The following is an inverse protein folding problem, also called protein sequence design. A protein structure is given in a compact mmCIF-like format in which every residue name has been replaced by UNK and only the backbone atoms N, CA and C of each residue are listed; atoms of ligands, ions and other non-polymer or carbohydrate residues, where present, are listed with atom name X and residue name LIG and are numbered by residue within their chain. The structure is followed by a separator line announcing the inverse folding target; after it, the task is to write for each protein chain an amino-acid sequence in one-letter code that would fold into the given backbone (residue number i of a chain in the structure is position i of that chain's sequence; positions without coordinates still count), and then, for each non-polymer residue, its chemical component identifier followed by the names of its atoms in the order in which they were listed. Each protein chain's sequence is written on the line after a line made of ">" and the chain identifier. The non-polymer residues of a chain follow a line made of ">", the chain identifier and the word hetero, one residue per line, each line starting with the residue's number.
data_IF_325802408439
#
_entry.id   IF_325802408439
#
_cell.length_a   1.000
_cell.length_b   1.000
_cell.length_c   1.000
_cell.angle_alpha   90.00
_cell.angle_beta   90.00
_cell.angle_gamma   90.00
#
_symmetry.space_group_name_H-M   'P 1'
#
loop_
_entity.id
_entity.type
_entity.pdbx_description
1 polymer ?
#
# COMPACT_ATOMS: atom_id res chain seq x y z
N UNK A 1 16.60 11.11 -11.94
CA UNK A 1 15.48 10.42 -11.15
C UNK A 1 14.73 11.26 -9.90
N UNK A 2 13.68 11.33 -10.10
CA UNK A 2 12.79 12.29 -9.07
C UNK A 2 12.38 11.02 -8.07
N UNK A 3 12.39 11.42 -6.70
CA UNK A 3 11.95 10.61 -5.61
C UNK A 3 10.83 11.32 -5.09
N UNK A 4 9.26 10.94 -4.65
CA UNK A 4 8.20 11.24 -3.80
C UNK A 4 7.81 10.67 -2.56
N UNK A 5 7.21 11.80 -1.38
CA UNK A 5 6.53 11.00 -0.52
C UNK A 5 4.90 11.14 -0.68
N UNK A 6 4.62 10.37 -0.66
CA UNK A 6 2.99 9.94 -0.81
C UNK A 6 2.17 9.46 0.73
N UNK A 7 0.90 10.41 0.95
CA UNK A 7 0.51 9.50 1.71
C UNK A 7 -0.17 8.10 1.17
N UNK A 8 -0.99 6.89 1.72
CA UNK A 8 -1.49 5.73 1.21
C UNK A 8 -2.70 6.72 0.24
N UNK A 9 -3.52 7.08 1.11
CA UNK A 9 -4.79 7.98 0.96
C UNK A 9 -4.89 8.76 -1.17
N UNK A 10 -3.24 9.08 -0.98
CA UNK A 10 -2.87 9.64 -2.37
C UNK A 10 -2.66 8.64 -3.20
N UNK A 11 -2.60 7.28 -3.36
CA UNK A 11 -2.04 6.42 -4.49
C UNK A 11 -3.37 6.02 -5.11
N UNK A 12 -4.54 6.18 -5.05
CA UNK A 12 -5.69 6.39 -5.67
C UNK A 12 -5.87 7.86 -6.84
N UNK A 13 -5.12 8.51 -6.46
CA UNK A 13 -4.86 9.84 -7.60
C UNK A 13 -4.37 9.95 -8.30
N UNK A 14 -3.63 9.02 -9.21
CA UNK A 14 -2.96 8.11 -9.97
C UNK A 14 -2.76 7.35 -10.54
N UNK A 15 -3.36 7.18 -11.90
CA UNK A 15 -3.59 5.39 -12.48
C UNK A 15 -2.42 4.80 -12.28
N UNK A 16 -1.42 5.33 -13.02
CA UNK A 16 0.11 5.03 -12.68
C UNK A 16 0.26 4.70 -11.81
N UNK A 17 0.09 5.10 -10.57
CA UNK A 17 0.51 4.45 -9.08
C UNK A 17 -0.30 3.36 -8.96
N UNK A 18 -1.39 3.15 -9.27
CA UNK A 18 -2.55 2.11 -8.86
C UNK A 18 -2.09 1.04 -9.20
N UNK A 19 -1.30 1.18 -10.85
CA UNK A 19 -0.91 0.44 -11.74
C UNK A 19 0.28 -0.37 -11.43
N UNK A 20 1.11 0.67 -10.68
CA UNK A 20 2.47 0.00 -10.00
C UNK A 20 2.41 -0.24 -8.97
N UNK A 21 1.41 -0.45 -8.00
CA UNK A 21 0.81 -0.98 -7.00
C UNK A 21 0.43 -2.39 -7.54
N UNK A 22 -0.53 -2.91 -8.05
CA UNK A 22 -1.11 -3.76 -8.71
C UNK A 22 -0.10 -5.00 -9.36
N UNK A 23 1.10 -4.03 -10.06
CA UNK A 23 1.87 -5.13 -10.33
C UNK A 23 3.27 -5.54 -9.28
N UNK A 24 3.31 -4.41 -8.68
CA UNK A 24 4.66 -4.82 -7.67
C UNK A 24 4.23 -5.53 -6.48
N UNK A 25 3.02 -5.57 -6.21
CA UNK A 25 2.05 -6.18 -4.68
C UNK A 25 0.87 -7.00 -4.89
N UNK A 26 1.04 -7.75 -5.88
CA UNK A 26 -0.47 -8.08 -6.32
C UNK A 26 -1.29 -9.16 -5.40
N UNK A 27 -0.67 -9.15 -4.52
CA UNK A 27 -1.04 -9.92 -2.98
C UNK A 27 -1.20 -8.82 -1.86
N UNK A 28 -0.62 -7.65 -1.99
CA UNK A 28 -0.80 -6.69 -0.78
C UNK A 28 0.97 -6.66 -0.67
N UNK A 29 1.21 -6.00 0.57
CA UNK A 29 2.53 -5.48 1.18
C UNK A 29 2.25 -6.52 2.47
N UNK A 30 3.35 -6.50 3.07
CA UNK A 30 3.37 -7.21 4.32
C UNK A 30 4.85 -6.17 5.32
N UNK A 31 4.84 -6.65 6.28
CA UNK A 31 6.20 -5.87 7.57
C UNK A 31 7.11 -5.88 6.92
N UNK A 32 7.85 -6.57 6.04
CA UNK A 32 9.07 -7.38 5.15
C UNK A 32 9.59 -5.92 4.62
N UNK A 33 8.12 -6.00 3.60
CA UNK A 33 8.34 -5.21 2.64
C UNK A 33 8.47 -3.29 2.83
N UNK A 34 8.46 -3.10 4.22
CA UNK A 34 8.28 -2.01 4.78
C UNK A 34 9.75 -1.04 5.30
N UNK A 35 9.55 -0.06 4.51
CA UNK A 35 10.73 0.62 5.43
C UNK A 35 10.20 1.51 6.08
N UNK A 36 11.38 1.25 7.41
CA UNK A 36 10.65 2.19 8.92
C UNK A 36 12.02 3.09 8.67
N UNK A 37 11.63 4.38 8.44
CA UNK A 37 12.76 5.07 9.32
C UNK A 37 12.34 6.56 10.31
N UNK A 38 12.68 7.36 10.70
CA UNK A 38 12.76 8.35 11.66
C UNK A 38 12.71 9.68 11.18
N UNK A 39 11.60 10.51 11.13
CA UNK A 39 11.38 11.73 10.08
C UNK A 39 12.21 12.94 10.70
N UNK A 40 12.35 14.04 10.84
CA UNK A 40 13.10 15.18 11.48
C UNK A 40 12.37 15.25 12.77
N UNK A 41 10.92 14.97 12.90
CA UNK A 41 10.16 15.44 13.97
C UNK A 41 10.39 14.06 15.35
N UNK A 42 11.18 13.39 14.60
CA UNK A 42 11.47 11.89 15.70
C UNK A 42 11.02 10.86 15.43
N UNK A 43 9.35 10.91 15.00
CA UNK A 43 8.85 10.16 14.56
C UNK A 43 8.91 9.23 13.45
N UNK A 44 8.53 7.44 13.92
CA UNK A 44 8.77 6.58 13.46
C UNK A 44 7.57 6.42 12.18
N UNK A 45 8.19 6.61 11.06
CA UNK A 45 7.55 6.96 9.67
C UNK A 45 7.66 5.01 9.08
N UNK A 46 6.71 4.27 8.58
CA UNK A 46 6.98 3.07 7.74
C UNK A 46 6.23 3.41 6.25
N UNK A 47 6.94 3.05 5.09
CA UNK A 47 6.57 3.49 3.80
C UNK A 47 6.78 2.25 3.28
N UNK A 48 6.49 1.48 2.15
CA UNK A 48 6.74 0.87 0.63
C UNK A 48 7.25 1.50 -0.48
N UNK A 49 8.34 0.69 -1.25
CA UNK A 49 8.73 1.32 -2.32
C UNK A 49 7.70 1.25 -3.77
N UNK A 50 7.29 2.61 -4.58
CA UNK A 50 6.53 1.73 -5.67
C UNK A 50 7.61 2.96 -6.74
N UNK A 51 7.97 2.20 -7.73
CA UNK A 51 8.54 2.25 -9.00
C UNK A 51 7.87 2.38 -10.31
N UNK A 52 7.79 3.55 -10.94
CA UNK A 52 6.95 4.36 -12.00
C UNK A 52 8.31 4.35 -13.17
N UNK A 53 7.63 4.77 -14.08
CA UNK A 53 8.67 4.73 -15.34
C UNK A 53 9.75 5.91 -14.91
N UNK A 54 9.18 7.22 -14.21
CA UNK A 54 10.33 8.05 -14.13
C UNK A 54 10.46 8.92 -12.56
N UNK A 55 10.06 8.05 -11.63
CA UNK A 55 9.52 8.63 -10.61
C UNK A 55 9.48 7.17 -9.27
N UNK A 56 10.24 7.66 -8.29
CA UNK A 56 10.17 6.78 -7.25
C UNK A 56 9.22 7.14 -6.02
N UNK A 57 8.50 6.53 -5.99
CA UNK A 57 7.39 6.69 -4.81
C UNK A 57 7.56 6.36 -3.04
N UNK A 58 7.62 6.62 -2.12
CA UNK A 58 7.54 6.07 -1.41
C UNK A 58 6.23 6.12 -0.23
N UNK A 59 5.71 5.25 -0.26
CA UNK A 59 3.86 5.54 -0.16
C UNK A 59 4.15 5.48 1.38
N UNK A 60 3.52 6.28 2.16
CA UNK A 60 3.40 6.24 4.01
C UNK A 60 2.14 5.40 4.11
N UNK A 61 2.76 4.71 4.91
CA UNK A 61 0.87 3.70 5.51
C UNK A 61 1.13 4.35 6.91
N UNK A 62 -0.15 4.41 7.53
CA UNK A 62 -0.36 4.67 8.96
C UNK A 62 -0.68 3.08 9.36
N UNK A 63 -0.35 2.95 10.27
CA UNK A 63 -0.56 1.64 11.21
C UNK A 63 -2.03 1.23 11.46
N UNK A 64 -2.62 1.78 10.76
CA UNK A 64 -4.43 1.10 10.51
C UNK A 64 -5.09 0.80 8.86
N UNK A 65 -4.26 1.24 8.08
CA UNK A 65 -4.39 0.51 6.63
C UNK A 65 -3.59 -0.63 6.09
N UNK A 66 -2.93 -1.59 6.87
CA UNK A 66 -2.01 -2.37 6.49
C UNK A 66 -2.83 -4.15 6.65
N UNK A 67 -3.89 -4.33 7.01
CA UNK A 67 -4.92 -4.91 7.26
C UNK A 67 -4.89 -6.01 5.70
N UNK A 68 -4.34 -6.97 6.18
CA UNK A 68 -4.01 -8.36 5.41
C UNK A 68 -4.93 -8.43 3.96
N UNK A 69 -4.87 -8.34 2.95
CA UNK A 69 -5.49 -9.01 2.46
C UNK A 69 -4.89 -10.44 1.95
N UNK A 70 -5.37 -11.38 2.87
CA UNK A 70 -4.81 -12.92 2.83
C UNK A 70 -5.83 -12.84 1.65
N UNK A 71 -4.77 -13.85 0.90
CA UNK A 71 -5.60 -14.51 -0.11
C UNK A 71 -7.09 -14.73 -0.12
N UNK A 72 -8.15 -14.90 -0.18
CA UNK A 72 -9.61 -14.69 0.32
C UNK A 72 -9.70 -16.31 -0.65
N UNK A 73 -9.32 -17.19 0.31
CA UNK A 73 -9.70 -18.54 -0.10
C UNK A 73 -11.45 -18.27 0.01
N UNK A 74 -12.07 -18.22 -1.52
CA UNK A 74 -13.43 -18.05 -1.75
C UNK A 74 -13.95 -19.35 -0.92
N UNK A 75 -14.12 -19.78 -0.09
CA UNK A 75 -14.21 -20.80 0.62
C UNK A 75 -14.96 -20.57 2.38
N UNK A 76 -13.80 -19.23 2.53
CA UNK A 76 -14.62 -19.39 3.92
C UNK A 76 -15.30 -17.93 4.49
N UNK A 77 -15.96 -17.09 3.06
CA UNK A 77 -17.17 -16.38 3.35
C UNK A 77 -18.49 -16.83 3.30
N UNK A 78 -18.76 -17.18 4.57
CA UNK A 78 -20.14 -16.89 4.70
C UNK A 78 -20.56 -15.52 4.28
N UNK A 79 -20.80 -15.48 3.34
CA UNK A 79 -21.68 -14.08 3.11
C UNK A 79 -22.96 -14.54 2.72
N UNK A 80 -23.99 -13.75 4.29
CA UNK A 80 -24.81 -13.99 4.25
C UNK A 80 -25.72 -12.90 3.87
N UNK A 81 -25.83 -12.99 2.09
CA UNK A 81 -26.79 -11.78 1.75
C UNK A 81 -28.46 -11.96 2.40
N UNK A 82 -28.63 -11.10 3.13
CA UNK A 82 -29.72 -10.50 3.12
C UNK A 82 -30.14 -10.23 1.63
N UNK A 83 -31.13 -10.51 0.95
CA UNK A 83 -32.34 -9.98 -0.19
C UNK A 83 -32.74 -9.28 0.05
N UNK A 84 -33.47 -7.76 -0.16
CA UNK A 84 -34.18 -6.64 0.07
C UNK A 84 -34.50 -7.16 -0.95
#
# INVERSE_FOLDING_TARGET
>A
MNRKIIDFNNLNKSLDLVFAYNMQYPYGYDEDDLITYSNQQGEKVKVFELKTKDCIYLVKVSKAEGIHIKPLAVDDLDIDFEEE
#
